data_IF_533930424081
#
_entry.id   IF_533930424081
#
_cell.length_a   1.000
_cell.length_b   1.000
_cell.length_c   1.000
_cell.angle_alpha   90.00
_cell.angle_beta   90.00
_cell.angle_gamma   90.00
#
_symmetry.space_group_name_H-M   'P 1'
#
loop_
_entity.id
_entity.type
_entity.pdbx_description
1 polymer ?
#
# COMPACT_ATOMS: atom_id res chain seq x y z
N UNK A 1 18.64 15.05 -0.89
CA UNK A 1 18.19 14.44 -0.93
C UNK A 1 17.36 14.48 0.31
N UNK A 2 16.60 14.90 0.44
CA UNK A 2 15.54 14.61 1.27
C UNK A 2 14.95 13.61 2.06
N UNK A 3 15.20 12.69 3.06
CA UNK A 3 13.93 11.65 2.97
C UNK A 3 13.04 11.83 3.40
N UNK A 4 12.17 11.00 2.14
CA UNK A 4 10.57 11.45 1.93
C UNK A 4 9.82 10.97 3.49
N UNK A 5 8.94 11.39 3.45
CA UNK A 5 8.37 12.01 4.90
C UNK A 5 8.00 10.47 5.51
N UNK A 6 7.73 10.26 7.01
CA UNK A 6 6.84 9.41 7.25
C UNK A 6 5.62 10.16 7.93
N UNK A 7 4.29 9.45 7.59
CA UNK A 7 3.44 9.48 7.78
C UNK A 7 2.35 8.55 8.73
N UNK A 8 3.07 7.27 9.19
CA UNK A 8 2.41 6.56 9.97
C UNK A 8 2.31 6.94 11.11
N UNK A 9 1.17 6.31 12.05
CA UNK A 9 1.16 6.42 13.33
C UNK A 9 1.51 7.29 14.44
N UNK A 10 2.97 6.52 14.47
CA UNK A 10 3.97 6.73 15.34
C UNK A 10 5.00 8.37 14.66
N UNK A 11 4.40 9.12 13.31
CA UNK A 11 4.70 10.17 13.11
C UNK A 11 4.11 11.00 13.37
N UNK A 12 2.66 11.17 13.32
CA UNK A 12 1.84 11.90 13.53
C UNK A 12 2.05 12.71 14.42
N UNK A 13 1.76 13.98 14.49
CA UNK A 13 2.08 15.33 15.92
C UNK A 13 0.75 15.40 16.38
N UNK A 14 0.51 15.45 17.49
CA UNK A 14 1.02 14.84 18.73
C UNK A 14 0.38 12.91 18.11
N UNK A 15 0.88 12.07 18.07
CA UNK A 15 0.14 10.83 18.17
C UNK A 15 -0.87 10.82 18.47
N UNK A 16 -2.39 10.30 18.10
CA UNK A 16 -3.23 9.81 18.70
C UNK A 16 -3.46 8.49 19.56
N UNK A 17 -2.42 8.47 20.16
CA UNK A 17 -2.31 6.63 20.20
C UNK A 17 -3.59 6.20 21.14
N UNK A 18 -4.15 7.11 21.68
CA UNK A 18 -5.46 7.02 21.95
C UNK A 18 -6.90 6.55 21.39
N UNK A 19 -6.81 6.61 20.56
CA UNK A 19 -7.49 6.29 19.03
C UNK A 19 -7.71 5.22 18.54
N UNK A 20 -6.23 5.14 18.56
CA UNK A 20 -5.29 3.62 18.04
C UNK A 20 -6.66 2.03 18.18
N UNK A 21 -6.66 1.32 17.29
CA UNK A 21 -7.44 0.09 17.97
C UNK A 21 -6.45 -0.86 18.04
N UNK A 22 -7.12 -2.09 18.77
CA UNK A 22 -5.68 -2.99 19.28
C UNK A 22 -4.91 -3.53 18.62
N UNK A 23 -5.16 -3.35 17.05
CA UNK A 23 -4.20 -3.98 16.22
C UNK A 23 -3.30 -2.96 15.84
N UNK A 24 -3.57 -1.66 15.93
CA UNK A 24 -2.51 -0.65 15.71
C UNK A 24 -1.76 -0.44 16.82
N UNK A 25 -2.16 -0.54 17.96
CA UNK A 25 -0.94 -0.55 18.94
C UNK A 25 -0.43 -1.92 19.24
N UNK A 26 -0.77 -2.94 18.89
CA UNK A 26 -0.17 -4.34 18.88
C UNK A 26 1.05 -4.10 17.81
N UNK A 27 0.77 -3.48 16.45
CA UNK A 27 2.02 -3.36 15.61
C UNK A 27 3.00 -2.29 16.34
N UNK A 28 2.40 -0.83 16.50
CA UNK A 28 3.08 0.05 16.87
C UNK A 28 4.35 -0.32 18.46
N UNK A 29 4.04 -1.31 19.15
CA UNK A 29 4.70 -1.65 20.26
C UNK A 29 5.52 -2.63 19.55
N UNK A 30 5.31 -3.41 18.66
CA UNK A 30 6.44 -4.37 17.76
C UNK A 30 7.17 -3.69 17.30
N UNK A 31 6.69 -2.33 16.67
CA UNK A 31 8.03 -1.29 15.93
C UNK A 31 9.12 -0.90 16.86
N UNK A 32 8.32 0.12 17.77
CA UNK A 32 9.14 0.14 19.18
C UNK A 32 10.26 -0.76 19.72
N UNK A 33 9.51 -1.87 19.56
CA UNK A 33 10.80 -3.05 20.38
C UNK A 33 11.01 -3.67 19.27
N UNK A 34 11.29 -3.68 18.40
CA UNK A 34 12.02 -4.68 17.48
C UNK A 34 12.65 -3.89 16.21
N UNK A 35 11.74 -2.68 16.36
CA UNK A 35 12.08 -2.00 14.29
C UNK A 35 11.14 -2.12 13.60
N UNK A 36 10.22 -3.84 13.69
CA UNK A 36 9.63 -3.74 12.59
C UNK A 36 8.08 -4.75 13.49
N UNK A 37 7.00 -4.53 12.65
CA UNK A 37 5.80 -5.53 13.16
C UNK A 37 6.13 -6.58 11.54
N UNK A 38 5.74 -7.93 12.04
CA UNK A 38 5.45 -9.02 10.80
C UNK A 38 4.00 -9.40 10.88
N UNK A 39 3.20 -9.01 9.84
CA UNK A 39 1.91 -9.75 9.90
C UNK A 39 1.40 -10.92 8.95
N UNK A 40 0.96 -11.97 9.76
CA UNK A 40 1.07 -13.29 8.53
C UNK A 40 -0.31 -13.01 8.22
N UNK A 41 -0.67 -13.37 6.92
CA UNK A 41 -2.26 -13.75 6.49
C UNK A 41 -2.51 -14.96 6.32
N UNK A 42 -3.46 -15.54 7.17
CA UNK A 42 -3.89 -16.61 6.18
C UNK A 42 -5.26 -16.71 5.29
N UNK A 43 -4.37 -17.32 4.04
CA UNK A 43 -5.37 -16.82 2.52
C UNK A 43 -6.43 -17.36 2.33
N UNK A 44 -6.74 -18.37 2.71
CA UNK A 44 -8.04 -18.91 2.71
C UNK A 44 -8.15 -19.86 1.71
N UNK A 45 -8.66 -19.55 0.81
CA UNK A 45 -8.98 -19.35 -0.83
C UNK A 45 -7.76 -19.10 -1.73
N UNK A 46 -6.72 -18.58 -1.30
CA UNK A 46 -5.24 -18.47 -1.80
C UNK A 46 -4.58 -18.90 -0.73
N UNK A 47 -3.35 -19.26 -1.42
CA UNK A 47 -1.69 -19.46 0.03
C UNK A 47 -1.97 -18.30 0.19
N UNK A 48 -1.31 -18.46 1.92
CA UNK A 48 -0.76 -17.64 2.73
C UNK A 48 0.15 -16.89 2.26
N UNK A 49 -0.16 -15.38 2.82
CA UNK A 49 1.40 -14.51 2.48
C UNK A 49 1.59 -13.70 4.17
N UNK A 50 2.74 -13.20 4.34
CA UNK A 50 3.52 -12.26 5.09
C UNK A 50 4.06 -11.09 4.51
N UNK A 51 4.11 -10.13 5.23
CA UNK A 51 4.74 -8.84 4.93
C UNK A 51 5.01 -7.86 6.50
N UNK A 52 6.29 -7.13 6.38
CA UNK A 52 6.52 -6.50 7.57
C UNK A 52 5.75 -4.91 7.23
N UNK A 53 5.79 -4.57 8.56
CA UNK A 53 5.20 -2.76 8.61
C UNK A 53 5.95 -2.38 9.85
N UNK A 54 6.70 -1.13 9.41
CA UNK A 54 8.08 -0.71 10.61
C UNK A 54 9.38 -0.37 9.80
N UNK A 55 9.71 -1.58 9.00
CA UNK A 55 11.03 -1.14 8.30
C UNK A 55 11.31 0.08 7.56
N UNK A 56 10.44 0.30 6.94
CA UNK A 56 10.51 1.63 6.16
C UNK A 56 10.47 3.01 7.13
N UNK A 57 9.56 3.03 8.37
CA UNK A 57 9.93 3.93 9.60
C UNK A 57 10.95 4.00 10.05
N UNK A 58 11.63 2.54 10.92
CA UNK A 58 12.70 2.47 11.18
C UNK A 58 14.49 3.09 10.40
N UNK A 59 14.36 2.05 9.08
CA UNK A 59 14.91 1.61 8.84
C UNK A 59 15.55 2.92 7.41
N UNK A 60 14.42 3.48 6.84
CA UNK A 60 14.22 3.87 5.74
C UNK A 60 14.81 3.20 4.65
N UNK A 61 14.19 1.69 4.77
CA UNK A 61 14.32 0.34 3.61
C UNK A 61 12.47 0.21 3.41
N UNK A 62 13.15 -0.51 1.96
CA UNK A 62 11.63 -1.26 1.69
C UNK A 62 10.83 -2.04 2.73
N UNK A 63 9.84 -1.96 2.34
CA UNK A 63 8.80 -3.06 3.40
C UNK A 63 9.31 -4.36 2.68
N UNK A 64 8.98 -5.83 3.57
CA UNK A 64 9.05 -7.26 2.58
C UNK A 64 7.84 -7.28 2.58
N UNK A 65 7.82 -8.00 1.62
CA UNK A 65 6.55 -9.25 1.55
C UNK A 65 6.76 -11.16 0.91
N UNK A 66 5.97 -11.74 1.42
CA UNK A 66 6.37 -12.98 0.89
C UNK A 66 5.08 -13.66 0.71
N UNK A 67 4.83 -14.83 -0.20
CA UNK A 67 3.77 -15.14 -0.51
C UNK A 67 3.60 -16.37 -0.57
N UNK A 68 2.87 -17.39 -0.60
CA UNK A 68 2.92 -19.08 -1.44
C UNK A 68 3.12 -19.82 -0.47
N UNK A 69 3.79 -19.20 0.98
CA UNK A 69 4.19 -20.37 2.13
C UNK A 69 3.51 -20.23 3.20
N UNK A 70 3.30 -21.49 3.89
CA UNK A 70 2.50 -21.27 5.29
C UNK A 70 3.13 -19.80 6.14
N UNK A 71 2.19 -19.52 6.56
CA UNK A 71 2.15 -17.91 6.85
C UNK A 71 3.90 -17.85 8.34
N UNK A 72 3.56 -18.80 9.05
CA UNK A 72 4.65 -18.86 10.22
C UNK A 72 6.24 -18.65 9.04
N UNK A 73 6.59 -19.59 8.02
CA UNK A 73 7.41 -19.53 7.20
C UNK A 73 7.59 -18.41 6.98
N UNK A 74 6.48 -17.62 5.55
CA UNK A 74 6.25 -16.65 5.24
C UNK A 74 6.88 -15.57 6.50
N UNK A 75 6.72 -15.39 7.77
CA UNK A 75 7.13 -14.49 8.50
C UNK A 75 8.34 -14.61 9.11
N UNK A 76 8.78 -15.82 8.84
CA UNK A 76 10.40 -16.15 9.29
C UNK A 76 11.22 -15.66 7.97
N UNK A 77 11.06 -15.86 6.78
CA UNK A 77 11.64 -14.86 5.63
C UNK A 77 11.67 -13.72 5.59
N UNK A 78 10.48 -12.90 6.02
CA UNK A 78 10.49 -11.58 6.40
C UNK A 78 11.58 -11.05 7.17
N UNK A 79 11.44 -11.68 8.44
CA UNK A 79 12.53 -11.32 9.31
C UNK A 79 13.87 -11.27 8.76
N UNK A 80 14.29 -12.83 8.34
CA UNK A 80 15.57 -12.53 7.71
C UNK A 80 15.93 -11.53 6.90
N UNK A 81 14.84 -10.89 6.01
CA UNK A 81 15.13 -10.18 5.17
C UNK A 81 15.04 -8.41 5.95
N UNK A 82 14.56 -8.49 6.35
CA UNK A 82 14.46 -7.32 7.43
C UNK A 82 15.70 -6.80 8.02
N UNK A 83 16.26 -8.27 8.70
CA UNK A 83 17.75 -7.98 9.35
C UNK A 83 18.56 -7.80 8.73
N UNK A 84 18.82 -8.26 7.42
CA UNK A 84 19.24 -8.30 6.01
C UNK A 84 19.38 -6.87 5.93
N UNK A 85 18.46 -6.02 5.87
CA UNK A 85 17.87 -4.62 5.05
C UNK A 85 17.94 -4.10 6.28
N UNK A 86 18.42 -4.22 8.18
CA UNK A 86 19.00 -3.46 8.77
C UNK A 86 20.37 -3.69 8.74
N UNK A 87 21.47 -4.23 8.33
CA UNK A 87 22.99 -4.66 8.07
C UNK A 87 23.20 -3.80 6.38
N UNK A 88 22.42 -3.53 5.51
CA UNK A 88 22.79 -3.06 4.75
C UNK A 88 21.82 -2.48 3.62
N UNK A 89 21.74 -2.48 2.04
CA UNK A 89 20.19 -1.92 1.46
C UNK A 89 19.97 -3.46 1.30
N UNK A 90 18.95 -3.05 0.60
CA UNK A 90 17.44 -4.19 -0.11
C UNK A 90 18.53 -4.38 -1.10
N UNK A 91 19.25 -3.39 -1.68
CA UNK A 91 19.46 -3.79 -3.23
C UNK A 91 18.66 -3.27 -4.34
N UNK A 92 19.11 -3.50 -5.44
CA UNK A 92 17.51 -2.80 -6.79
C UNK A 92 16.46 -4.14 -6.78
N UNK A 93 15.71 -3.62 -7.65
CA UNK A 93 15.22 -4.52 -8.19
C UNK A 93 15.75 -5.87 -9.15
N UNK A 94 15.24 -6.90 -9.01
CA UNK A 94 15.74 -7.79 -10.03
C UNK A 94 17.08 -8.53 -9.11
N UNK A 95 17.13 -7.72 -7.76
CA UNK A 95 18.70 -8.27 -7.34
C UNK A 95 17.90 -10.34 -6.80
N UNK A 96 19.18 -10.98 -7.47
CA UNK A 96 19.46 -12.33 -6.81
C UNK A 96 19.83 -12.37 -5.20
N UNK A 97 19.78 -13.08 -4.21
CA UNK A 97 20.38 -13.17 -3.16
C UNK A 97 20.06 -14.42 -2.47
N UNK A 98 21.29 -15.04 -2.06
CA UNK A 98 21.32 -16.44 -1.13
C UNK A 98 21.31 -16.73 -0.04
N UNK A 99 21.26 -15.42 0.61
CA UNK A 99 21.27 -15.63 2.24
C UNK A 99 19.65 -15.32 2.88
N UNK A 100 18.86 -15.09 2.14
CA UNK A 100 17.55 -15.04 2.91
C UNK A 100 16.76 -16.50 2.81
N UNK A 101 16.55 -17.25 1.68
CA UNK A 101 16.07 -18.89 2.37
C UNK A 101 17.49 -19.41 1.81
N UNK A 102 17.09 -20.49 2.84
CA UNK A 102 18.36 -21.78 2.90
C UNK A 102 18.47 -22.67 2.12
N UNK A 103 19.59 -22.67 0.92
CA UNK A 103 19.65 -23.95 -0.08
C UNK A 103 18.70 -23.36 -1.35
N UNK A 104 18.23 -22.00 -1.42
CA UNK A 104 17.64 -21.55 -2.48
C UNK A 104 17.88 -19.85 -2.72
N UNK A 105 18.19 -19.64 -4.09
CA UNK A 105 18.34 -18.21 -4.15
C UNK A 105 16.83 -17.27 -4.64
N UNK A 106 16.99 -15.84 -3.40
CA UNK A 106 15.56 -15.82 -3.69
C UNK A 106 15.62 -14.52 -5.00
N UNK A 107 14.87 -14.01 -5.31
CA UNK A 107 15.01 -12.96 -5.99
C UNK A 107 13.93 -11.82 -5.47
N UNK A 108 14.41 -10.20 -5.32
CA UNK A 108 13.58 -9.30 -4.98
C UNK A 108 13.11 -8.55 -5.82
N UNK A 109 11.77 -8.36 -6.20
CA UNK A 109 10.71 -7.08 -7.07
C UNK A 109 10.35 -6.37 -6.39
N UNK A 110 10.35 -5.29 -6.93
CA UNK A 110 9.65 -4.21 -6.70
C UNK A 110 7.95 -4.12 -6.48
N UNK A 111 7.43 -3.46 -5.65
CA UNK A 111 5.98 -3.98 -5.17
C UNK A 111 5.12 -2.67 -6.15
N UNK A 112 4.18 -2.88 -7.24
CA UNK A 112 3.17 -1.74 -7.78
C UNK A 112 2.33 -1.81 -6.69
N UNK A 113 2.19 -0.03 -6.30
CA UNK A 113 1.37 0.13 -5.44
C UNK A 113 -0.11 -0.30 -5.90
N UNK A 114 -0.43 -0.07 -7.20
CA UNK A 114 -1.67 -1.22 -7.37
C UNK A 114 -2.13 -1.89 -6.71
N UNK A 115 -0.98 -3.19 -6.16
CA UNK A 115 -1.37 -4.27 -5.22
C UNK A 115 -1.14 -4.48 -3.59
N UNK A 116 -1.35 -2.29 -3.47
CA UNK A 116 -1.30 -2.66 -1.88
C UNK A 116 -2.71 -2.74 -1.28
N UNK A 117 -3.49 -2.33 -2.00
CA UNK A 117 -4.75 -2.38 -1.45
C UNK A 117 -5.18 -3.99 -0.89
N UNK A 118 -5.28 -5.14 -2.43
CA UNK A 118 -5.16 -6.21 -2.15
C UNK A 118 -4.22 -7.26 -0.92
N UNK A 119 -3.29 -6.39 -0.82
CA UNK A 119 -2.57 -7.32 0.29
C UNK A 119 -1.81 -7.05 1.66
N UNK A 120 -1.98 -5.96 1.66
CA UNK A 120 -1.44 -4.07 2.71
C UNK A 120 -2.32 -3.94 3.60
N UNK A 121 -3.53 -4.17 3.83
CA UNK A 121 -4.68 -3.17 4.54
C UNK A 121 -4.15 -2.73 5.66
N UNK A 122 -3.15 -3.77 6.46
CA UNK A 122 -2.95 -3.22 7.98
C UNK A 122 -1.65 -2.01 7.75
N UNK A 123 -0.98 -2.43 7.08
CA UNK A 123 0.02 -1.52 6.55
C UNK A 123 -0.08 -0.36 5.86
N UNK A 124 -1.40 -0.26 5.15
CA UNK A 124 -1.61 1.02 4.74
C UNK A 124 -2.69 1.56 6.04
N UNK A 125 -3.18 0.93 6.86
CA UNK A 125 -3.82 1.54 8.08
C UNK A 125 -2.64 1.81 9.16
N UNK A 126 -1.65 1.42 9.18
CA UNK A 126 -0.19 1.73 9.60
C UNK A 126 -0.12 3.33 9.17
N UNK A 127 0.33 3.12 8.61
CA UNK A 127 1.48 4.68 7.03
C UNK A 127 0.52 5.65 6.90
N UNK A 128 -0.91 5.42 6.89
CA UNK A 128 -1.77 6.45 6.66
C UNK A 128 -1.62 7.12 5.64
N UNK A 129 -0.49 7.67 4.63
CA UNK A 129 -0.27 7.88 3.29
C UNK A 129 0.07 6.70 2.37
N UNK A 130 -0.04 5.64 2.06
CA UNK A 130 0.81 4.98 0.92
C UNK A 130 0.99 5.57 -0.10
N UNK A 131 1.91 5.34 -1.10
CA UNK A 131 2.78 4.40 -1.13
C UNK A 131 4.17 4.77 -0.69
N UNK A 132 4.66 3.61 0.88
CA UNK A 132 6.00 3.22 1.13
C UNK A 132 6.39 1.85 0.12
N UNK A 133 8.00 2.43 -0.04
CA UNK A 133 8.33 1.40 -0.98
C UNK A 133 8.21 0.15 -0.57
N UNK A 134 8.13 -0.95 -1.39
CA UNK A 134 7.52 -2.25 -0.86
C UNK A 134 8.35 -3.53 -1.83
N UNK A 135 8.97 -4.39 -1.22
CA UNK A 135 9.75 -5.37 -2.42
C UNK A 135 9.05 -6.90 -1.89
N UNK A 136 8.43 -7.44 -2.86
CA UNK A 136 8.56 -8.90 -2.73
C UNK A 136 9.74 -10.23 -2.76
N UNK A 137 9.99 -10.86 -1.65
CA UNK A 137 10.78 -12.43 -1.68
C UNK A 137 10.14 -13.21 -2.27
N UNK A 138 10.91 -13.37 -3.96
CA UNK A 138 10.26 -14.49 -4.60
C UNK A 138 11.22 -15.26 -4.55
N UNK A 139 10.66 -16.77 -4.23
CA UNK A 139 11.28 -17.89 -4.20
C UNK A 139 11.21 -19.30 -5.58
N UNK A 140 12.05 -19.89 -5.87
CA UNK A 140 12.51 -20.67 -6.52
C UNK A 140 11.54 -21.52 -6.89
N UNK A 141 11.26 -22.81 -7.59
CA UNK A 141 10.81 -24.02 -7.44
C UNK A 141 12.08 -24.60 -6.98
N UNK A 142 12.13 -26.40 -6.90
CA UNK A 142 13.38 -26.90 -6.31
C UNK A 142 14.08 -27.18 -7.43
N UNK A 143 13.97 -26.59 -9.03
CA UNK A 143 15.29 -27.00 -9.67
C UNK A 143 15.79 -25.40 -9.57
N UNK A 144 15.35 -24.39 -9.36
CA UNK A 144 15.90 -23.06 -9.37
C UNK A 144 15.11 -21.95 -9.82
N UNK A 145 14.38 -22.33 -10.67
CA UNK A 145 12.95 -21.64 -11.73
C UNK A 145 12.22 -20.60 -11.01
N UNK A 146 12.13 -19.30 -10.93
CA UNK A 146 11.16 -18.49 -10.83
C UNK A 146 9.53 -18.59 -11.68
N UNK A 147 8.89 -18.21 -11.05
CA UNK A 147 7.37 -17.69 -11.53
C UNK A 147 7.47 -17.00 -12.76
N UNK A 148 7.07 -17.03 -13.59
CA UNK A 148 7.12 -17.08 -15.46
C UNK A 148 7.80 -17.87 -16.02
N UNK A 149 9.16 -17.96 -15.36
CA UNK A 149 10.18 -18.79 -16.47
C UNK A 149 9.82 -20.29 -17.14
N UNK A 150 10.24 -20.73 -18.34
CA UNK A 150 9.79 -21.66 -18.76
C UNK A 150 10.36 -22.84 -18.13
N UNK A 151 9.18 -23.46 -17.77
CA UNK A 151 9.53 -25.06 -17.12
C UNK A 151 9.30 -25.15 -15.68
N UNK A 152 9.34 -23.48 -14.95
CA UNK A 152 9.03 -23.74 -13.77
C UNK A 152 7.35 -24.79 -13.26
N UNK A 153 7.49 -25.28 -12.16
CA UNK A 153 7.00 -26.27 -11.24
C UNK A 153 5.34 -24.82 -10.98
N UNK A 154 4.43 -26.01 -11.77
CA UNK A 154 2.87 -25.16 -12.01
C UNK A 154 2.75 -24.75 -10.11
N UNK A 155 2.79 -25.60 -9.16
CA UNK A 155 2.71 -24.83 -8.11
C UNK A 155 3.42 -23.51 -7.68
N UNK A 156 4.39 -23.44 -7.43
CA UNK A 156 5.44 -22.40 -7.23
C UNK A 156 4.77 -21.20 -8.43
N UNK A 157 4.68 -21.53 -9.81
CA UNK A 157 4.14 -20.43 -10.54
C UNK A 157 2.88 -19.70 -10.04
N UNK A 158 2.04 -20.51 -9.73
CA UNK A 158 0.45 -20.57 -9.17
C UNK A 158 0.29 -19.94 -7.49
N UNK A 159 1.47 -20.27 -6.63
CA UNK A 159 1.72 -20.01 -5.39
C UNK A 159 1.93 -18.18 -4.95
N UNK A 160 2.60 -17.66 -5.88
CA UNK A 160 3.44 -15.93 -5.68
C UNK A 160 2.08 -15.57 -6.86
N UNK A 161 1.98 -14.33 -6.35
CA UNK A 161 1.08 -13.54 -7.11
C UNK A 161 2.87 -12.72 -7.65
N UNK A 162 2.76 -12.16 -9.08
CA UNK A 162 3.75 -11.63 -9.68
C UNK A 162 3.51 -9.95 -9.59
N UNK A 163 3.74 -9.22 -8.16
CA UNK A 163 3.44 -7.54 -8.40
C UNK A 163 4.04 -6.53 -8.61
N UNK A 164 5.25 -7.18 -9.37
CA UNK A 164 5.79 -6.45 -9.89
C UNK A 164 4.97 -6.39 -12.05
N UNK A 165 4.17 -6.79 -12.10
CA UNK A 165 2.78 -6.79 -12.80
C UNK A 165 1.81 -6.18 -12.70
N UNK A 166 0.91 -5.32 -13.45
CA UNK A 166 -0.17 -4.50 -13.14
C UNK A 166 -1.24 -5.59 -12.75
N UNK A 167 -2.23 -5.18 -11.86
CA UNK A 167 -3.38 -6.36 -11.67
C UNK A 167 -4.00 -6.81 -12.77
N UNK A 168 -4.19 -5.53 -13.62
CA UNK A 168 -4.84 -5.77 -15.06
C UNK A 168 -4.07 -6.50 -16.07
N UNK A 169 -3.05 -6.66 -16.36
CA UNK A 169 -2.17 -7.44 -17.21
C UNK A 169 -1.53 -9.02 -16.24
N UNK A 170 -1.63 -9.48 -15.02
CA UNK A 170 -1.79 -9.89 -14.08
C UNK A 170 -2.68 -11.36 -14.81
N UNK A 171 -1.62 -12.53 -14.83
CA UNK A 171 -2.49 -13.54 -15.22
C UNK A 171 -3.67 -13.84 -13.68
N UNK A 172 -5.03 -14.52 -14.33
CA UNK A 172 -6.08 -14.85 -13.80
C UNK A 172 -5.86 -15.84 -12.84
N UNK A 173 -5.47 -15.82 -11.88
CA UNK A 173 -5.43 -17.13 -10.74
C UNK A 173 -6.44 -16.26 -8.98
N UNK A 174 -5.67 -17.66 -8.30
CA UNK A 174 -6.10 -17.35 -6.76
C UNK A 174 -6.05 -15.82 -6.37
N UNK A 175 -5.07 -15.53 -7.08
CA UNK A 175 -4.69 -13.61 -6.13
C UNK A 175 -5.15 -12.64 -7.08
N UNK A 176 -6.21 -12.82 -8.01
CA UNK A 176 -6.73 -11.83 -8.91
C UNK A 176 -8.53 -12.15 -8.75
N UNK A 177 -8.77 -12.94 -8.39
CA UNK A 177 -10.33 -13.37 -8.38
C UNK A 177 -11.00 -12.94 -7.24
N UNK A 178 -10.12 -11.90 -6.34
CA UNK A 178 -11.18 -10.94 -5.72
C UNK A 178 -10.02 -10.11 -5.35
N UNK A 179 -10.73 -8.85 -5.86
CA UNK A 179 -10.61 -7.40 -5.12
C UNK A 179 -11.56 -7.00 -4.15
N UNK A 180 -11.05 -6.93 -2.77
CA UNK A 180 -12.02 -6.63 -2.14
C UNK A 180 -12.55 -5.15 -1.99
N UNK A 181 -12.06 -4.56 -2.95
CA UNK A 181 -12.48 -2.95 -3.53
C UNK A 181 -12.63 -3.18 -4.56
N UNK A 182 -13.43 -4.49 -5.69
CA UNK A 182 -13.92 -4.02 -6.80
C UNK A 182 -14.84 -3.10 -6.79
N UNK A 183 -15.04 -2.53 -7.79
CA UNK A 183 -16.00 -1.49 -8.05
C UNK A 183 -15.49 0.07 -7.41
N UNK A 184 -15.03 -0.46 -6.30
CA UNK A 184 -13.68 1.17 -6.00
C UNK A 184 -12.79 2.31 -7.29
N UNK A 185 -13.47 2.99 -7.05
CA UNK A 185 -12.80 4.30 -7.96
C UNK A 185 -11.16 4.37 -8.17
N UNK A 186 -10.97 5.01 -6.78
CA UNK A 186 -9.84 5.37 -6.58
C UNK A 186 -8.80 4.17 -6.18
N UNK A 187 -7.93 3.89 -7.59
CA UNK A 187 -7.15 2.42 -7.75
C UNK A 187 -6.03 3.20 -6.63
N UNK A 188 -5.59 3.96 -5.87
CA UNK A 188 -4.39 3.82 -5.77
C UNK A 188 -4.46 4.29 -4.27
N UNK A 189 -5.98 4.46 -3.62
CA UNK A 189 -6.36 5.12 -2.19
C UNK A 189 -7.15 4.54 -1.89
N UNK A 190 -7.11 3.73 -0.59
CA UNK A 190 -7.98 3.06 -0.30
C UNK A 190 -9.38 3.67 0.51
N UNK A 191 -10.63 3.22 0.63
CA UNK A 191 -11.81 3.59 0.94
C UNK A 191 -11.46 4.64 2.20
N UNK A 192 -10.98 3.96 3.27
CA UNK A 192 -10.29 4.51 4.37
C UNK A 192 -9.35 5.49 5.08
N UNK A 193 -8.40 5.67 3.82
CA UNK A 193 -7.41 6.66 3.92
C UNK A 193 -7.90 8.04 4.38
N UNK A 194 -7.30 8.57 5.00
CA UNK A 194 -7.49 9.73 5.77
C UNK A 194 -7.00 10.98 4.13
N UNK A 195 -8.17 11.95 4.06
CA UNK A 195 -8.25 12.59 3.31
C UNK A 195 -8.32 14.11 3.41
N UNK A 196 -8.41 15.15 2.97
CA UNK A 196 -8.88 16.73 3.54
C UNK A 196 -10.13 17.06 2.75
N UNK A 197 -10.64 17.32 3.44
CA UNK A 197 -12.18 18.13 2.88
C UNK A 197 -12.76 19.13 3.26
N UNK A 198 -13.36 20.31 2.68
CA UNK A 198 -13.87 21.57 3.40
C UNK A 198 -14.81 20.72 4.29
N UNK A 199 -15.44 21.55 5.56
CA UNK A 199 -16.26 21.34 6.22
C UNK A 199 -17.71 20.54 5.85
N UNK A 200 -18.09 21.52 4.70
CA UNK A 200 -19.60 21.42 4.01
C UNK A 200 -19.37 20.31 3.23
N UNK A 201 -18.48 20.17 2.66
CA UNK A 201 -18.34 19.00 1.98
C UNK A 201 -17.95 18.17 2.12
N UNK A 202 -17.14 17.93 3.58
CA UNK A 202 -17.19 16.28 4.68
C UNK A 202 -18.48 16.54 4.94
N UNK A 203 -19.70 17.51 5.30
CA UNK A 203 -20.76 17.39 5.68
C UNK A 203 -21.77 16.74 4.85
N UNK A 204 -21.42 16.90 3.07
CA UNK A 204 -22.12 16.92 2.04
C UNK A 204 -23.42 17.56 2.19
N UNK A 205 -22.85 18.66 2.68
CA UNK A 205 -23.91 19.79 2.78
C UNK A 205 -23.83 21.34 1.52
N UNK A 206 -22.16 20.87 0.91
CA UNK A 206 -21.50 21.66 -0.16
C UNK A 206 -21.33 20.88 -1.29
N UNK A 207 -21.25 21.18 -2.40
CA UNK A 207 -20.56 20.33 -3.74
C UNK A 207 -19.30 20.53 -3.82
N UNK A 208 -18.34 19.53 -4.08
CA UNK A 208 -16.88 19.72 -4.43
C UNK A 208 -16.65 20.68 -5.65
N UNK A 209 -16.16 21.82 -5.16
CA UNK A 209 -15.32 22.19 -6.65
C UNK A 209 -14.33 21.82 -6.80
N UNK A 210 -13.19 21.96 -6.21
CA UNK A 210 -12.16 21.44 -6.85
C UNK A 210 -11.16 20.46 -6.02
N UNK A 211 -10.81 19.25 -6.80
CA UNK A 211 -10.27 17.97 -6.53
C UNK A 211 -8.67 18.10 -6.48
N UNK A 212 -7.84 18.41 -5.70
CA UNK A 212 -6.22 18.24 -5.92
C UNK A 212 -5.54 16.75 -5.38
N UNK A 213 -4.93 16.32 -5.82
CA UNK A 213 -3.74 15.62 -5.18
C UNK A 213 -2.54 15.58 -5.42
N UNK A 214 -1.67 16.13 -3.57
CA UNK A 214 -0.59 16.65 -3.45
C UNK A 214 0.54 15.91 -4.06
N UNK A 215 1.59 16.55 -4.21
CA UNK A 215 2.70 15.83 -4.49
C UNK A 215 3.39 15.03 -3.43
N UNK A 216 2.90 14.33 -2.48
CA UNK A 216 3.03 13.51 -1.25
C UNK A 216 1.90 12.20 -1.68
N UNK A 217 1.09 12.66 -2.30
CA UNK A 217 -0.17 11.40 -2.73
C UNK A 217 -1.75 12.05 -1.85
N UNK A 218 -1.60 12.89 -0.71
CA UNK A 218 -2.80 13.12 -0.03
C UNK A 218 -3.85 14.06 -1.19
N UNK A 219 -5.03 13.68 -0.37
CA UNK A 219 -5.89 13.79 -1.80
C UNK A 219 -6.50 15.08 -0.71
N UNK A 220 -6.95 16.12 -1.20
CA UNK A 220 -7.96 17.06 -0.62
C UNK A 220 -9.25 17.44 -1.89
N UNK A 221 -10.60 17.92 -1.13
CA UNK A 221 -12.13 17.99 -1.64
C UNK A 221 -12.49 19.25 -1.03
N UNK A 222 -12.12 20.11 -2.15
CA UNK A 222 -12.70 21.57 -1.16
C UNK A 222 -13.88 22.41 -1.97
N UNK A 223 -14.67 23.13 -1.02
CA UNK A 223 -15.79 23.70 -2.16
C UNK A 223 -15.02 24.90 -3.46
N UNK A 224 -15.66 25.47 -3.83
CA UNK A 224 -15.50 26.02 -4.98
C UNK A 224 -14.88 27.50 -4.32
N UNK A 225 -13.78 27.76 -4.40
CA UNK A 225 -12.67 29.04 -3.60
C UNK A 225 -12.49 28.92 -2.09
N UNK A 226 -12.87 27.44 -1.61
CA UNK A 226 -12.46 27.31 -0.58
C UNK A 226 -10.48 27.77 0.10
N UNK A 227 -10.73 28.27 1.19
CA UNK A 227 -9.59 27.77 1.91
C UNK A 227 -9.24 26.54 2.16
N UNK A 228 -7.35 26.00 2.05
CA UNK A 228 -7.70 24.61 1.90
C UNK A 228 -7.07 23.86 3.70
N UNK A 229 -6.36 25.47 4.16
CA UNK A 229 -6.36 25.67 5.73
C UNK A 229 -7.38 25.47 6.62
N UNK A 230 -8.33 25.73 6.03
CA UNK A 230 -9.71 24.91 7.08
C UNK A 230 -10.17 23.43 6.90
N UNK A 231 -9.23 22.63 5.84
CA UNK A 231 -9.65 21.09 5.72
C UNK A 231 -9.90 20.52 6.81
N UNK A 232 -10.69 20.16 7.35
CA UNK A 232 -11.03 18.42 8.08
C UNK A 232 -10.22 17.33 7.24
N UNK A 233 -9.99 16.45 8.45
CA UNK A 233 -9.11 15.28 7.84
C UNK A 233 -10.51 14.29 8.19
N UNK A 234 -11.09 13.07 6.87
CA UNK A 234 -12.11 12.52 6.78
C UNK A 234 -11.79 11.39 5.98
N UNK A 235 -12.48 10.21 6.18
CA UNK A 235 -12.09 9.45 5.17
C UNK A 235 -12.41 9.29 3.97
N UNK A 236 -11.97 8.70 2.44
CA UNK A 236 -12.16 9.10 1.66
C UNK A 236 -13.16 8.33 1.10
N UNK A 237 -13.89 6.78 1.64
CA UNK A 237 -15.22 6.55 1.23
C UNK A 237 -16.39 7.38 1.85
N UNK A 238 -16.24 8.45 2.57
CA UNK A 238 -17.58 8.94 2.93
C UNK A 238 -17.48 10.39 1.82
N UNK A 239 -16.79 10.66 1.57
CA UNK A 239 -16.28 11.55 0.45
C UNK A 239 -17.40 11.44 -0.85
N UNK A 240 -16.91 9.90 -1.15
CA UNK A 240 -17.05 9.58 -2.54
C UNK A 240 -18.47 8.38 -2.21
N UNK A 241 -18.97 8.47 -1.18
CA UNK A 241 -20.21 8.13 -1.11
C UNK A 241 -21.13 9.87 -1.08
N UNK A 242 -21.26 10.76 -0.48
CA UNK A 242 -21.27 12.25 -0.36
C UNK A 242 -21.34 12.66 -1.59
N UNK A 243 -20.58 12.83 -2.40
CA UNK A 243 -20.13 13.04 -3.82
C UNK A 243 -19.46 12.11 -4.76
N UNK A 244 -20.37 10.93 -5.50
CA UNK A 244 -20.27 9.55 -6.49
C UNK A 244 -19.28 9.99 -7.60
N UNK A 245 -19.63 11.92 -7.90
CA UNK A 245 -19.01 12.24 -9.20
C UNK A 245 -17.93 12.86 -9.06
N UNK A 246 -17.05 12.55 -8.05
CA UNK A 246 -15.40 12.87 -7.92
C UNK A 246 -14.91 11.41 -8.51
N UNK A 247 -15.52 10.24 -8.71
CA UNK A 247 -15.15 9.13 -9.34
C UNK A 247 -14.30 9.30 -10.63
N UNK A 248 -14.87 10.41 -10.86
CA UNK A 248 -14.56 10.85 -12.36
C UNK A 248 -12.63 11.71 -12.37
N UNK A 249 -12.30 11.76 -11.44
CA UNK A 249 -11.13 12.36 -11.23
C UNK A 249 -10.35 11.44 -10.35
N UNK A 250 -11.01 10.38 -10.35
CA UNK A 250 -9.76 9.36 -9.33
C UNK A 250 -8.42 9.33 -9.64
N UNK A 251 -8.10 9.21 -10.98
CA UNK A 251 -6.93 9.17 -11.94
C UNK A 251 -5.89 9.96 -12.00
N UNK A 252 -6.35 11.18 -11.05
CA UNK A 252 -5.72 12.45 -10.66
C UNK A 252 -4.16 11.40 -10.46
N UNK A 253 -2.84 12.18 -10.62
CA UNK A 253 -1.45 11.75 -10.15
C UNK A 253 -1.16 12.35 -9.05
N UNK A 254 -0.01 12.36 -8.31
CA UNK A 254 0.67 13.32 -7.23
C UNK A 254 0.54 14.62 -8.34
N UNK A 255 0.32 15.52 -7.69
CA UNK A 255 0.83 17.17 -7.75
C UNK A 255 -0.23 17.35 -9.11
N UNK A 256 -1.33 16.95 -9.41
CA UNK A 256 -3.02 17.58 -10.19
C UNK A 256 -3.67 17.73 -9.41
N UNK A 257 -4.11 18.66 -10.49
CA UNK A 257 -5.80 18.76 -9.82
C UNK A 257 -7.03 18.99 -10.78
N UNK A 258 -7.92 18.97 -10.40
CA UNK A 258 -9.11 19.43 -11.10
C UNK A 258 -10.18 20.20 -10.58
N UNK A 259 -10.49 21.43 -11.26
CA UNK A 259 -11.37 22.19 -10.95
C UNK A 259 -13.06 21.94 -11.85
N UNK A 260 -13.94 21.73 -11.16
CA UNK A 260 -15.09 22.10 -11.74
C UNK A 260 -15.71 22.79 -12.05
N UNK A 261 -16.53 22.80 -13.80
CA UNK A 261 -16.91 23.76 -14.22
C UNK A 261 -18.62 24.01 -13.84
N UNK A 262 -18.83 25.61 -14.31
CA UNK A 262 -20.25 25.87 -14.30
C UNK A 262 -21.34 24.33 -15.00
N UNK A 263 -20.66 24.03 -15.74
CA UNK A 263 -21.53 22.76 -16.17
C UNK A 263 -21.49 21.32 -16.00
N UNK A 264 -20.80 21.34 -14.73
CA UNK A 264 -20.27 20.32 -14.02
C UNK A 264 -19.58 19.15 -14.27
N UNK A 265 -18.94 19.54 -15.13
CA UNK A 265 -17.54 18.93 -16.16
C UNK A 265 -16.42 19.17 -15.28
N UNK A 266 -15.37 18.23 -15.06
CA UNK A 266 -14.22 18.36 -14.51
C UNK A 266 -13.16 18.82 -15.45
N UNK A 267 -12.08 19.75 -15.63
CA UNK A 267 -11.19 20.17 -15.67
C UNK A 267 -9.51 19.93 -15.06
N UNK A 268 -9.24 19.04 -15.53
CA UNK A 268 -7.73 18.64 -14.62
C UNK A 268 -6.58 19.73 -15.80
N UNK A 269 -5.90 20.26 -14.45
CA UNK A 269 -4.68 21.04 -14.91
C UNK A 269 -3.53 20.58 -13.93
N UNK A 270 -2.28 20.49 -14.97
CA UNK A 270 -0.95 19.86 -14.88
C UNK A 270 -0.28 20.50 -13.86
#
# INVERSE_FOLDING_TARGET
>A
MDAQPCHCLLCQVPPAEQTWDERDRGIADKIRRFGWNVNGVAGGSTPDWAYSIGIWHTLRRPEVCVFGLPASTAMSIVNVAGDLFRDGAAGPDGQRRDDVLNGYDVVLRTVRPSWYRHFFGAGIDFYQRPPMPMVQVVWPDRDGRFPGEPGVDRWCDESQPRLWVEPEDHPDGPWTEHDPYEGWPFRTSLPYCLVHASPDVAAGTAPVGTVLRDADGTWCFLEPGADRAAAEQVKLRDIVTAHPDVQEVAGLAPGERADRRPDGTWRTEN
#
